data_IF_315594746140
#
_entry.id   IF_315594746140
#
_cell.length_a   1.000
_cell.length_b   1.000
_cell.length_c   1.000
_cell.angle_alpha   90.00
_cell.angle_beta   90.00
_cell.angle_gamma   90.00
#
_symmetry.space_group_name_H-M   'P 1'
#
loop_
_entity.id
_entity.type
_entity.pdbx_description
1 polymer ?
#
# COMPACT_ATOMS: atom_id res chain seq x y z
N UNK A 1 77.24 -6.33 -22.49
CA UNK A 1 76.24 -6.97 -21.57
C UNK A 1 75.00 -5.59 -21.75
N UNK A 2 73.98 -5.95 -22.69
CA UNK A 2 72.98 -5.13 -22.92
C UNK A 2 71.61 -6.24 -22.71
N UNK A 3 70.79 -5.85 -21.22
CA UNK A 3 69.64 -6.53 -20.86
C UNK A 3 68.54 -6.92 -21.70
N UNK A 4 68.36 -7.88 -21.16
CA UNK A 4 67.30 -8.84 -21.75
C UNK A 4 65.65 -8.16 -21.20
N UNK A 5 65.11 -7.34 -22.15
CA UNK A 5 63.38 -6.94 -22.09
C UNK A 5 62.67 -8.16 -22.44
N UNK A 6 61.55 -8.88 -21.86
CA UNK A 6 60.74 -9.62 -22.27
C UNK A 6 60.17 -9.28 -22.49
N UNK A 7 59.85 -9.80 -23.45
CA UNK A 7 58.53 -9.34 -24.59
C UNK A 7 56.96 -9.78 -23.79
N UNK A 8 56.51 -8.71 -23.96
CA UNK A 8 55.11 -8.96 -23.15
C UNK A 8 54.13 -9.40 -23.77
N UNK A 9 53.50 -9.92 -23.19
CA UNK A 9 52.02 -11.07 -22.46
C UNK A 9 51.10 -10.50 -23.73
N UNK A 10 51.22 -9.91 -25.01
CA UNK A 10 49.61 -9.45 -26.04
C UNK A 10 48.71 -10.66 -25.29
N UNK A 11 47.39 -10.31 -24.90
CA UNK A 11 46.53 -11.24 -25.23
C UNK A 11 45.75 -10.51 -25.66
N UNK A 12 45.80 -11.72 -26.75
CA UNK A 12 44.82 -12.00 -27.78
C UNK A 12 43.41 -12.32 -27.79
N UNK A 13 42.60 -11.50 -26.94
CA UNK A 13 40.98 -10.88 -26.67
C UNK A 13 40.71 -11.38 -28.02
N UNK A 14 39.70 -12.41 -28.81
CA UNK A 14 38.54 -12.29 -29.63
C UNK A 14 37.68 -11.54 -29.80
N UNK A 15 37.71 -10.56 -30.51
CA UNK A 15 37.00 -9.45 -31.03
C UNK A 15 35.62 -9.76 -31.14
N UNK A 16 35.06 -11.32 -31.28
CA UNK A 16 33.41 -11.60 -30.86
C UNK A 16 33.51 -11.70 -29.28
N UNK A 17 34.59 -11.87 -28.85
CA UNK A 17 34.24 -11.67 -27.05
C UNK A 17 34.18 -10.86 -26.47
N UNK A 18 35.28 -9.76 -26.89
CA UNK A 18 34.33 -8.38 -26.72
C UNK A 18 33.49 -7.34 -27.11
N UNK A 19 32.75 -7.98 -28.23
CA UNK A 19 31.64 -7.20 -28.55
C UNK A 19 30.61 -8.03 -27.94
N UNK A 20 30.63 -9.49 -27.56
CA UNK A 20 29.57 -9.99 -26.05
C UNK A 20 29.72 -9.15 -24.77
N UNK A 21 30.79 -8.69 -24.48
CA UNK A 21 31.19 -8.40 -23.34
C UNK A 21 30.60 -6.96 -23.25
N UNK A 22 30.95 -6.12 -23.99
CA UNK A 22 30.42 -4.44 -24.71
C UNK A 22 28.61 -4.68 -24.40
N UNK A 23 28.04 -5.84 -25.12
CA UNK A 23 26.56 -5.78 -25.19
C UNK A 23 25.92 -6.30 -23.71
N UNK A 24 26.73 -7.09 -22.99
CA UNK A 24 26.03 -7.78 -22.00
C UNK A 24 26.25 -6.28 -20.83
N UNK A 25 27.42 -5.55 -21.33
CA UNK A 25 27.22 -3.99 -20.03
C UNK A 25 26.77 -3.45 -20.66
N UNK A 26 25.99 -2.89 -21.55
CA UNK A 26 25.32 -1.78 -21.92
C UNK A 26 23.67 -2.64 -21.63
N UNK A 27 23.26 -3.95 -21.70
CA UNK A 27 22.25 -4.22 -21.00
C UNK A 27 22.48 -3.98 -19.99
N UNK A 28 23.23 -4.88 -19.09
CA UNK A 28 23.48 -4.68 -17.48
C UNK A 28 23.12 -3.37 -16.96
N UNK A 29 23.68 -2.13 -17.69
CA UNK A 29 23.71 -0.92 -17.30
C UNK A 29 22.12 -0.30 -17.82
N UNK A 30 21.51 -0.66 -18.95
CA UNK A 30 20.60 -0.58 -19.38
C UNK A 30 18.98 -1.17 -18.55
N UNK A 31 19.14 -2.04 -17.74
CA UNK A 31 18.91 -2.72 -16.68
C UNK A 31 18.91 -2.32 -15.11
N UNK A 32 20.09 -1.66 -14.94
CA UNK A 32 20.34 -0.95 -13.87
C UNK A 32 19.81 0.83 -13.56
N UNK A 33 19.90 0.79 -14.79
CA UNK A 33 19.13 2.42 -15.13
C UNK A 33 17.68 2.60 -15.61
N UNK A 34 17.30 1.42 -15.78
CA UNK A 34 15.64 1.11 -15.28
C UNK A 34 15.39 0.75 -14.14
N UNK A 35 15.95 0.21 -13.35
CA UNK A 35 16.02 0.01 -11.81
C UNK A 35 15.99 1.18 -10.90
N UNK A 36 16.89 2.12 -11.25
CA UNK A 36 16.78 3.37 -10.47
C UNK A 36 16.21 4.43 -11.04
N UNK A 37 14.83 4.26 -12.24
CA UNK A 37 14.16 4.76 -12.85
C UNK A 37 12.77 4.84 -11.93
N UNK A 38 13.15 3.32 -10.91
CA UNK A 38 11.44 3.34 -10.67
C UNK A 38 11.57 4.54 -9.48
N UNK A 39 10.98 5.93 -10.05
CA UNK A 39 10.80 6.91 -8.76
C UNK A 39 10.08 6.52 -8.08
N UNK A 40 10.32 6.14 -6.41
CA UNK A 40 9.66 5.90 -5.48
C UNK A 40 8.58 7.60 -5.60
N UNK A 41 6.92 6.86 -5.93
CA UNK A 41 6.38 7.91 -5.25
C UNK A 41 6.48 8.60 -4.25
N UNK A 42 6.52 10.07 -3.77
CA UNK A 42 6.70 10.60 -2.50
C UNK A 42 5.48 10.17 -1.94
N UNK A 43 5.93 9.62 -0.93
CA UNK A 43 4.80 8.92 0.46
C UNK A 43 4.59 9.87 1.34
N UNK A 44 3.54 10.39 1.10
CA UNK A 44 2.77 11.49 2.41
C UNK A 44 2.83 10.56 3.59
N UNK A 45 3.33 9.51 4.01
CA UNK A 45 2.70 8.83 5.39
C UNK A 45 3.38 8.82 6.55
N UNK A 46 2.83 8.42 8.08
CA UNK A 46 3.62 8.81 8.89
C UNK A 46 3.40 7.42 9.52
N UNK A 47 4.23 6.70 10.00
CA UNK A 47 4.23 5.91 11.39
C UNK A 47 3.59 6.31 12.44
N UNK A 48 2.34 5.90 13.48
CA UNK A 48 1.71 6.36 14.49
C UNK A 48 2.22 5.37 15.76
N UNK A 49 2.90 6.08 16.28
CA UNK A 49 3.09 5.29 17.71
C UNK A 49 2.48 5.64 19.01
N UNK A 50 2.10 6.51 18.78
CA UNK A 50 0.87 7.55 19.87
C UNK A 50 -0.57 7.91 19.29
N UNK A 51 -1.61 7.62 19.99
CA UNK A 51 -2.51 7.90 19.75
C UNK A 51 -3.44 8.34 20.72
N UNK A 52 -3.81 9.90 20.95
CA UNK A 52 -4.54 10.74 22.08
C UNK A 52 -5.71 10.00 22.54
N UNK A 53 -5.36 9.39 24.01
CA UNK A 53 -6.65 8.58 24.55
C UNK A 53 -6.18 7.17 24.76
N UNK A 54 -4.91 6.65 23.91
CA UNK A 54 -4.60 5.50 23.85
C UNK A 54 -2.85 5.35 25.43
N UNK A 55 -3.07 4.25 25.76
CA UNK A 55 -2.41 4.31 27.29
C UNK A 55 -1.09 3.87 26.82
N UNK A 56 0.07 4.76 26.52
CA UNK A 56 1.65 4.47 26.23
C UNK A 56 1.49 4.30 24.79
N UNK A 57 2.84 3.50 24.44
CA UNK A 57 3.08 3.56 22.88
C UNK A 57 1.94 2.61 22.02
N UNK A 58 1.73 2.65 20.90
CA UNK A 58 0.99 1.15 20.61
C UNK A 58 1.63 0.21 20.17
N UNK A 59 0.31 -0.83 20.69
CA UNK A 59 1.85 -2.50 20.78
C UNK A 59 1.62 -3.06 19.54
N UNK A 60 0.88 -1.92 18.38
CA UNK A 60 0.47 -2.71 16.84
C UNK A 60 1.22 -1.91 16.23
N UNK A 61 1.83 -1.89 15.01
CA UNK A 61 2.32 -1.45 13.82
C UNK A 61 1.09 -0.47 13.68
N UNK A 62 1.03 0.79 13.06
CA UNK A 62 -0.19 1.41 12.65
C UNK A 62 0.57 2.90 11.82
N UNK A 63 -0.09 2.66 10.31
CA UNK A 63 1.00 3.51 9.44
C UNK A 63 -0.78 4.66 8.50
N UNK A 64 -0.23 5.84 8.64
CA UNK A 64 -1.05 6.54 8.32
C UNK A 64 -0.77 7.49 6.81
N UNK A 65 -1.44 7.57 5.84
CA UNK A 65 -0.79 8.41 4.72
C UNK A 65 -2.27 8.54 3.34
N UNK A 66 -1.47 9.10 2.26
CA UNK A 66 -2.41 10.30 1.35
C UNK A 66 -1.44 9.54 -0.10
N UNK A 67 -2.30 8.56 -0.78
CA UNK A 67 -2.13 8.41 -2.00
C UNK A 67 -3.00 9.21 -3.03
N UNK A 68 -2.62 9.68 -3.95
CA UNK A 68 -3.27 10.74 -5.18
C UNK A 68 -3.72 9.90 -6.26
N UNK A 69 -4.78 10.07 -6.79
CA UNK A 69 -5.46 9.44 -7.45
C UNK A 69 -6.57 10.29 -8.65
N UNK A 70 -6.61 9.52 -9.45
CA UNK A 70 -7.38 10.78 -10.72
C UNK A 70 -6.18 11.34 -12.26
N UNK A 71 -6.79 11.59 -13.27
CA UNK A 71 -6.04 12.31 -13.80
C UNK A 71 -4.59 13.08 -13.66
N UNK A 72 -5.12 13.73 -12.52
CA UNK A 72 -3.73 14.53 -12.27
C UNK A 72 -3.72 14.72 -10.55
N UNK A 73 -3.71 13.78 -10.02
CA UNK A 73 -3.42 12.97 -8.88
C UNK A 73 -4.62 13.77 -7.56
N UNK A 74 -5.69 14.95 -9.15
CA UNK A 74 -7.06 16.08 -8.06
C UNK A 74 -7.78 15.14 -6.61
N UNK A 75 -7.22 13.74 -6.46
CA UNK A 75 -8.49 12.86 -5.37
C UNK A 75 -7.33 12.22 -4.75
N UNK A 76 -7.17 12.69 -3.06
CA UNK A 76 -5.95 12.13 -2.21
C UNK A 76 -6.71 11.39 -1.14
N UNK A 77 -6.68 9.81 -1.26
CA UNK A 77 -7.25 9.08 -0.52
C UNK A 77 -6.42 8.98 0.47
N UNK A 78 -6.97 8.39 1.71
CA UNK A 78 -6.49 8.50 3.17
C UNK A 78 -6.41 7.31 2.94
N UNK A 79 -5.58 6.58 3.68
CA UNK A 79 -5.48 5.16 4.72
C UNK A 79 -5.18 5.20 6.28
N UNK A 80 -5.17 4.23 6.78
CA UNK A 80 -4.99 3.32 7.87
C UNK A 80 -4.36 1.96 7.60
N UNK A 81 -2.98 1.76 7.86
CA UNK A 81 -2.49 0.33 7.49
C UNK A 81 -2.06 -0.13 8.84
N UNK A 82 -2.44 -1.37 9.34
CA UNK A 82 -1.98 -2.31 10.39
C UNK A 82 -1.71 -3.26 9.58
N UNK A 83 -0.06 -3.53 10.17
CA UNK A 83 0.09 -5.13 9.71
C UNK A 83 0.04 -6.32 10.55
N UNK A 84 -0.04 -6.86 10.26
CA UNK A 84 -0.53 -8.60 11.01
C UNK A 84 0.50 -8.68 12.06
N UNK A 85 -0.11 -8.56 13.30
CA UNK A 85 0.62 -9.08 14.69
C UNK A 85 1.28 -10.43 14.99
N UNK A 86 0.65 -11.11 13.82
CA UNK A 86 1.52 -12.43 13.79
C UNK A 86 2.80 -12.17 13.15
N UNK A 87 2.65 -12.74 11.26
CA UNK A 87 3.70 -12.96 10.70
C UNK A 87 3.35 -11.95 9.18
N UNK A 88 3.68 -10.28 9.31
CA UNK A 88 3.19 -9.69 8.06
C UNK A 88 3.48 -10.08 6.84
N UNK A 89 4.55 -10.48 6.79
CA UNK A 89 5.54 -11.43 5.32
C UNK A 89 4.63 -12.66 4.87
N UNK A 90 3.91 -13.42 5.46
CA UNK A 90 2.93 -14.22 5.09
C UNK A 90 1.73 -14.28 5.43
N UNK A 91 1.53 -13.89 6.07
CA UNK A 91 -0.37 -13.62 6.58
C UNK A 91 -1.05 -12.74 5.81
N UNK A 92 -2.08 -12.68 5.21
CA UNK A 92 -2.65 -12.21 4.35
C UNK A 92 -2.65 -10.23 4.59
N UNK A 93 -3.09 -9.97 3.23
CA UNK A 93 -3.52 -8.71 3.45
C UNK A 93 -4.40 -8.40 2.85
N UNK A 94 -5.36 -7.33 3.77
CA UNK A 94 -6.68 -6.86 3.58
C UNK A 94 -7.17 -5.86 3.67
N UNK A 95 -7.78 -5.31 2.21
CA UNK A 95 -8.72 -3.77 1.68
C UNK A 95 -9.59 -4.10 2.86
N UNK A 96 -9.90 -3.26 3.47
CA UNK A 96 -11.46 -3.04 4.26
C UNK A 96 -11.69 -1.45 3.52
N UNK A 97 -13.09 -1.66 3.56
CA UNK A 97 -14.09 -0.63 2.57
C UNK A 97 -15.11 -0.37 3.55
N UNK A 98 -15.45 0.85 4.06
CA UNK A 98 -16.47 0.42 4.88
C UNK A 98 -17.81 1.58 3.95
N UNK A 99 -18.85 0.87 4.19
CA UNK A 99 -20.03 1.57 3.19
C UNK A 99 -20.28 2.61 2.99
N UNK A 100 -22.01 3.01 3.77
CA UNK A 100 -22.60 4.18 3.63
C UNK A 100 -23.27 4.46 2.16
N UNK A 101 -23.14 5.20 1.55
CA UNK A 101 -21.45 5.46 0.95
C UNK A 101 -21.49 6.67 1.52
N UNK A 102 -20.01 6.86 1.78
CA UNK A 102 -19.56 8.25 2.45
C UNK A 102 -18.76 8.02 3.61
N UNK A 103 -19.59 6.44 4.70
CA UNK A 103 -18.75 6.05 5.82
C UNK A 103 -17.43 5.88 5.99
N UNK A 104 -16.72 6.60 6.89
CA UNK A 104 -15.19 6.56 7.20
C UNK A 104 -14.82 4.77 7.93
N UNK A 105 -14.00 4.56 6.73
CA UNK A 105 -13.75 3.18 7.82
C UNK A 105 -12.35 3.33 8.37
N UNK A 106 -12.31 4.07 9.70
CA UNK A 106 -12.24 4.74 10.91
C UNK A 106 -12.74 4.04 11.76
N UNK A 107 -14.07 3.40 11.21
CA UNK A 107 -15.03 2.63 11.84
C UNK A 107 -14.74 1.30 12.14
N UNK A 108 -14.05 0.68 10.60
CA UNK A 108 -13.74 -0.68 10.85
C UNK A 108 -12.43 -0.98 11.69
N UNK A 109 -11.76 0.43 11.39
CA UNK A 109 -10.57 0.31 12.14
C UNK A 109 -10.82 0.15 14.03
N UNK A 110 -11.89 0.96 14.49
CA UNK A 110 -11.97 1.22 16.21
C UNK A 110 -13.57 0.75 16.28
N UNK A 111 -13.95 0.07 15.74
CA UNK A 111 -15.61 -0.53 16.50
C UNK A 111 -15.63 -1.65 15.58
N UNK A 112 -14.79 -2.35 14.83
CA UNK A 112 -15.35 -3.55 13.91
C UNK A 112 -14.10 -4.56 14.20
N UNK A 113 -13.40 -4.52 13.11
CA UNK A 113 -12.10 -5.82 12.71
C UNK A 113 -10.69 -5.19 13.01
N UNK A 114 -10.96 -3.94 13.36
CA UNK A 114 -9.53 -3.39 13.52
C UNK A 114 -8.94 -3.63 15.13
N UNK A 115 -7.44 -3.13 15.59
CA UNK A 115 -7.40 -3.52 16.62
C UNK A 115 -7.16 -2.29 17.70
N UNK A 116 -8.17 -1.38 17.59
CA UNK A 116 -8.71 -0.42 18.42
C UNK A 116 -10.16 -0.68 18.89
N UNK A 117 -10.38 -0.20 20.39
CA UNK A 117 -11.85 -0.17 20.43
C UNK A 117 -11.87 1.20 21.66
N UNK A 118 -13.00 1.78 21.57
CA UNK A 118 -13.55 2.86 22.69
C UNK A 118 -13.74 2.30 23.86
N UNK A 119 -12.69 2.75 24.99
CA UNK A 119 -12.90 2.21 26.16
C UNK A 119 -14.54 2.24 27.13
N UNK A 120 -14.94 1.44 27.50
CA UNK A 120 -16.49 1.49 28.17
C UNK A 120 -16.59 2.28 29.69
N UNK A 121 -16.30 3.72 29.01
CA UNK A 121 -16.50 4.59 30.10
C UNK A 121 -17.44 5.84 30.72
N UNK A 122 -18.37 6.27 30.63
CA UNK A 122 -19.46 7.45 30.82
C UNK A 122 -18.52 8.44 30.49
N UNK A 123 -18.79 9.05 29.27
CA UNK A 123 -17.77 10.37 28.93
C UNK A 123 -18.26 11.39 30.04
N UNK A 124 -17.00 12.13 30.49
CA UNK A 124 -17.07 12.77 31.42
C UNK A 124 -16.59 14.57 30.87
N UNK A 125 -16.62 14.77 29.34
CA UNK A 125 -15.61 15.40 28.99
C UNK A 125 -14.14 15.14 28.39
N UNK A 126 -13.73 14.90 28.62
CA UNK A 126 -12.59 13.86 28.55
C UNK A 126 -12.28 13.96 27.14
N UNK A 127 -10.58 13.41 26.69
CA UNK A 127 -10.59 12.25 25.54
C UNK A 127 -11.17 10.87 25.71
N UNK A 128 -11.94 10.20 24.90
CA UNK A 128 -12.13 9.43 24.77
C UNK A 128 -10.82 8.38 25.14
N UNK A 129 -10.99 6.93 25.58
CA UNK A 129 -10.37 6.17 25.98
C UNK A 129 -9.80 4.97 25.07
N UNK A 130 -9.11 4.72 24.38
CA UNK A 130 -8.87 3.90 23.51
C UNK A 130 -7.79 2.93 24.21
N UNK A 131 -8.66 1.73 24.02
CA UNK A 131 -7.48 0.31 24.22
C UNK A 131 -7.60 -0.50 23.11
N UNK A 132 -6.77 -2.10 23.09
CA UNK A 132 -6.31 -2.53 22.19
C UNK A 132 -8.02 -3.76 21.62
N UNK A 133 -8.04 -3.74 21.03
CA UNK A 133 -8.83 -5.01 20.83
C UNK A 133 -8.58 -6.57 20.67
N UNK A 134 -8.90 -7.62 21.51
CA UNK A 134 -8.58 -8.55 21.95
C UNK A 134 -9.64 -9.59 20.73
N UNK A 135 -10.37 -8.94 19.99
CA UNK A 135 -10.69 -9.61 18.69
C UNK A 135 -10.24 -9.29 17.50
N UNK A 136 -9.40 -8.69 17.24
CA UNK A 136 -9.43 -7.68 16.35
C UNK A 136 -8.56 -8.75 14.98
N UNK A 137 -8.77 -8.78 13.74
CA UNK A 137 -8.35 -9.63 12.70
C UNK A 137 -7.04 -9.46 12.16
N UNK A 138 -6.35 -8.15 12.88
CA UNK A 138 -5.20 -8.00 12.31
C UNK A 138 -4.27 -9.08 13.44
N UNK A 139 -4.73 -9.88 14.04
CA UNK A 139 -3.88 -11.07 14.57
C UNK A 139 -3.43 -12.44 13.79
N UNK A 140 -4.28 -12.04 13.04
CA UNK A 140 -4.25 -13.08 11.27
C UNK A 140 -3.77 -12.46 10.16
N UNK A 141 -3.93 -11.12 10.13
CA UNK A 141 -4.02 -10.01 8.75
C UNK A 141 -3.39 -8.64 8.47
N UNK A 142 -2.86 -8.20 7.64
CA UNK A 142 -2.11 -7.23 7.52
C UNK A 142 -3.40 -6.56 7.18
N UNK A 143 -3.89 -4.41 7.21
CA UNK A 143 -5.37 -4.60 7.01
C UNK A 143 -4.87 -3.32 6.16
N UNK A 144 -5.28 -2.79 5.56
CA UNK A 144 -5.56 -1.69 4.89
C UNK A 144 -7.06 -0.96 4.70
N UNK A 145 -7.27 -0.23 5.89
CA UNK A 145 -8.32 0.76 5.60
C UNK A 145 -8.23 2.06 4.92
N UNK A 146 -9.41 1.81 3.91
CA UNK A 146 -9.28 2.77 3.08
C UNK A 146 -10.44 3.84 3.25
N UNK A 147 -10.12 5.00 3.16
CA UNK A 147 -11.32 6.09 3.37
C UNK A 147 -11.69 6.74 1.97
N UNK A 148 -12.76 5.98 1.68
CA UNK A 148 -13.34 6.37 -0.18
C UNK A 148 -15.04 6.43 0.02
N UNK A 149 -15.45 6.84 -0.91
CA UNK A 149 -14.68 7.62 -2.08
C UNK A 149 -14.18 8.94 -1.98
N UNK A 150 -13.62 9.99 -2.67
CA UNK A 150 -13.53 11.17 -2.56
C UNK A 150 -14.35 11.91 -0.78
N UNK A 151 -13.76 12.79 -0.28
CA UNK A 151 -14.59 13.45 1.17
C UNK A 151 -14.63 12.53 1.95
N UNK A 152 -15.03 11.40 2.22
CA UNK A 152 -15.13 10.03 2.92
C UNK A 152 -13.98 10.62 4.37
N UNK A 153 -14.10 10.50 5.40
CA UNK A 153 -13.17 10.99 6.30
C UNK A 153 -12.15 11.80 6.29
N UNK A 154 -10.87 12.19 6.04
CA UNK A 154 -9.55 12.74 5.62
C UNK A 154 -9.21 12.56 4.28
N UNK A 155 -9.81 11.95 3.32
CA UNK A 155 -10.05 12.16 1.75
C UNK A 155 -10.23 13.10 1.47
N UNK A 156 -9.74 13.56 0.43
CA UNK A 156 -10.03 15.01 -0.09
C UNK A 156 -9.99 15.17 -1.78
N UNK A 157 -10.18 16.28 -2.43
CA UNK A 157 -10.11 16.76 -4.07
C UNK A 157 -9.24 18.30 -3.70
N UNK A 158 -8.54 18.13 -4.81
CA UNK A 158 -7.61 19.68 -4.48
C UNK A 158 -8.38 20.47 -5.67
N UNK A 159 -9.30 20.44 -6.32
CA UNK A 159 -10.26 20.85 -7.21
C UNK A 159 -11.95 21.01 -6.61
N UNK A 160 -12.32 22.22 -6.13
CA UNK A 160 -13.72 22.66 -5.82
C UNK A 160 -14.60 21.78 -6.76
N UNK A 161 -15.73 21.40 -5.78
CA UNK A 161 -16.96 20.30 -6.63
C UNK A 161 -16.54 19.05 -6.94
N UNK A 162 -15.49 18.34 -7.16
CA UNK A 162 -15.60 16.81 -7.60
C UNK A 162 -16.12 16.22 -7.44
N UNK A 163 -16.98 15.67 -8.06
CA UNK A 163 -17.85 14.89 -8.27
C UNK A 163 -17.63 13.30 -9.14
N UNK A 164 -18.15 12.53 -7.81
CA UNK A 164 -17.26 10.92 -8.12
C UNK A 164 -18.33 9.87 -7.91
N UNK A 165 -18.97 9.62 -9.28
CA UNK A 165 -19.68 7.91 -9.07
C UNK A 165 -19.07 6.60 -9.15
N UNK A 166 -20.17 5.88 -8.40
CA UNK A 166 -19.63 4.13 -7.72
C UNK A 166 -18.74 3.78 -8.78
N UNK A 167 -18.00 4.15 -9.92
CA UNK A 167 -17.77 3.34 -11.26
C UNK A 167 -16.09 4.11 -10.84
N UNK A 168 -16.22 5.50 -11.27
CA UNK A 168 -15.10 6.40 -10.54
C UNK A 168 -14.68 6.20 -9.28
N UNK A 169 -15.06 5.61 -8.23
CA UNK A 169 -14.55 5.50 -6.95
C UNK A 169 -14.30 4.30 -7.10
N UNK A 170 -14.43 3.07 -8.26
CA UNK A 170 -13.81 1.88 -7.62
C UNK A 170 -12.82 2.12 -8.94
N UNK A 171 -12.54 3.16 -9.49
CA UNK A 171 -11.42 2.92 -10.55
C UNK A 171 -10.06 4.13 -9.40
N UNK A 172 -10.54 4.61 -9.13
CA UNK A 172 -10.31 5.45 -8.02
C UNK A 172 -9.14 4.27 -6.59
N UNK A 173 -10.26 3.71 -6.37
CA UNK A 173 -9.61 2.71 -5.42
C UNK A 173 -8.26 1.43 -6.35
N UNK A 174 -8.52 1.30 -7.43
CA UNK A 174 -7.97 0.12 -7.92
C UNK A 174 -6.56 1.18 -8.25
N UNK A 175 -6.44 2.24 -9.15
CA UNK A 175 -5.50 3.04 -9.06
C UNK A 175 -4.23 3.34 -7.76
N UNK A 176 -5.19 3.58 -6.61
CA UNK A 176 -4.46 3.46 -5.37
C UNK A 176 -4.44 2.33 -4.95
N UNK A 177 -5.10 0.91 -4.89
CA UNK A 177 -4.17 -0.22 -4.75
C UNK A 177 -2.60 -0.20 -5.52
N UNK A 178 -3.16 -0.41 -6.91
CA UNK A 178 -1.83 -0.23 -7.76
C UNK A 178 -0.39 0.86 -7.33
N UNK A 179 -0.98 1.93 -7.16
CA UNK A 179 0.09 2.97 -6.67
C UNK A 179 0.91 2.27 -4.86
N UNK A 180 -0.19 1.74 -3.79
CA UNK A 180 0.12 1.31 -2.85
C UNK A 180 0.87 -0.23 -2.44
N UNK A 181 0.72 -0.52 -3.83
CA UNK A 181 1.76 -1.83 -3.79
C UNK A 181 3.06 -1.42 -4.50
N UNK A 182 3.49 -0.34 -5.12
CA UNK A 182 4.53 -0.11 -5.93
C UNK A 182 5.56 0.59 -4.63
N UNK A 183 4.78 1.06 -3.51
CA UNK A 183 5.39 1.63 -2.72
C UNK A 183 5.65 0.54 -0.97
N UNK A 184 4.76 -0.48 -1.58
CA UNK A 184 4.84 -1.70 -0.20
C UNK A 184 5.10 -3.33 -0.81
N UNK A 185 6.18 -3.07 -1.65
CA UNK A 185 6.58 -4.15 -2.62
C UNK A 185 6.74 -5.42 -1.98
N UNK A 186 6.76 -5.53 -0.19
CA UNK A 186 6.83 -6.90 0.42
C UNK A 186 5.53 -7.33 0.68
N UNK A 187 4.39 -6.58 0.37
CA UNK A 187 3.41 -7.04 0.34
C UNK A 187 2.56 -8.03 -1.00
N UNK A 188 3.61 -8.11 -2.10
CA UNK A 188 3.05 -8.41 -3.82
C UNK A 188 2.72 -9.95 -3.52
N UNK A 189 3.68 -10.48 -2.73
CA UNK A 189 3.43 -11.98 -2.53
C UNK A 189 2.51 -12.38 -1.49
N UNK A 190 1.82 -11.77 -1.10
CA UNK A 190 0.83 -12.18 0.42
C UNK A 190 -0.54 -11.98 -0.23
N UNK A 191 -1.22 -13.40 0.07
CA UNK A 191 -2.98 -13.58 -0.09
C UNK A 191 -3.62 -12.27 -0.03
N UNK A 192 -4.39 -11.80 -1.28
CA UNK A 192 -4.92 -10.22 -1.25
C UNK A 192 -6.60 -10.49 -1.13
N UNK A 193 -6.99 -9.89 -0.51
CA UNK A 193 -8.51 -9.86 -0.28
C UNK A 193 -8.86 -8.39 0.05
N UNK A 194 -10.09 -8.46 -1.00
CA UNK A 194 -11.57 -7.19 -0.56
C UNK A 194 -12.44 -7.85 0.84
N UNK A 195 -12.30 -6.63 1.41
CA UNK A 195 -13.76 -6.74 2.33
C UNK A 195 -14.26 -5.67 2.94
N UNK A 196 -15.05 -5.41 3.53
CA UNK A 196 -15.79 -4.07 3.78
C UNK A 196 -17.49 -4.67 4.07
N UNK A 197 -17.86 -3.70 4.72
CA UNK A 197 -19.53 -3.69 5.01
C UNK A 197 -20.30 -2.53 4.58
N UNK A 198 -21.68 -3.39 4.98
CA UNK A 198 -23.08 -1.91 4.18
C UNK A 198 -22.60 -2.33 2.57
N UNK A 199 -22.65 -0.13 1.85
CA UNK A 199 -22.81 -0.21 0.88
C UNK A 199 -21.46 -1.06 0.13
N UNK A 200 -20.55 -1.09 0.49
CA UNK A 200 -19.26 -1.59 -0.12
C UNK A 200 -19.87 -2.89 -0.82
N UNK A 201 -20.89 -3.75 -0.17
CA UNK A 201 -21.19 -4.49 -1.52
C UNK A 201 -21.47 -4.00 -2.55
N UNK A 202 -21.95 -3.09 -2.87
CA UNK A 202 -21.78 -2.96 -4.24
C UNK A 202 -20.63 -2.64 -5.19
N UNK A 203 -19.65 -1.95 -4.48
CA UNK A 203 -18.45 -1.32 -4.68
C UNK A 203 -17.33 -2.63 -4.92
N UNK A 204 -17.61 -3.33 -3.89
CA UNK A 204 -16.28 -4.74 -3.71
C UNK A 204 -16.61 -5.62 -4.97
N UNK A 205 -17.69 -5.89 -5.67
CA UNK A 205 -17.47 -6.97 -7.04
C UNK A 205 -16.88 -5.89 -7.84
N UNK A 206 -17.16 -4.70 -8.23
CA UNK A 206 -17.06 -3.94 -9.26
C UNK A 206 -14.98 -3.92 -9.29
N UNK A 207 -14.63 -3.19 -7.58
CA UNK A 207 -13.28 -3.30 -7.32
C UNK A 207 -12.25 -5.09 -7.88
N UNK A 208 -12.81 -5.88 -7.52
CA UNK A 208 -12.85 -7.15 -7.96
C UNK A 208 -12.48 -7.51 -9.33
N UNK A 209 -13.66 -6.95 -10.20
CA UNK A 209 -13.73 -7.05 -11.52
C UNK A 209 -12.21 -6.30 -12.38
N UNK A 210 -12.20 -4.80 -11.92
CA UNK A 210 -10.89 -4.22 -11.88
C UNK A 210 -9.59 -4.92 -11.92
N UNK A 211 -9.86 -5.11 -10.65
CA UNK A 211 -8.07 -6.26 -10.07
C UNK A 211 -7.98 -7.24 -10.97
N UNK A 212 -9.46 -8.63 -11.81
CA UNK A 212 -9.03 -9.51 -12.11
C UNK A 212 -8.52 -9.14 -13.75
N UNK A 213 -9.34 -7.95 -14.29
CA UNK A 213 -8.75 -7.70 -15.45
C UNK A 213 -7.58 -6.90 -15.65
N UNK A 214 -7.11 -6.10 -14.54
CA UNK A 214 -5.67 -5.77 -14.50
C UNK A 214 -4.95 -7.22 -14.14
N UNK A 215 -3.99 -7.46 -15.29
CA UNK A 215 -3.37 -8.53 -15.50
C UNK A 215 -2.24 -8.66 -14.30
N UNK A 216 -1.88 -7.56 -13.59
CA UNK A 216 -0.92 -7.27 -12.50
C UNK A 216 -1.13 -7.95 -10.90
N UNK A 217 -1.89 -8.08 -10.67
CA UNK A 217 -1.97 -8.77 -9.40
C UNK A 217 -2.49 -9.66 -9.27
N UNK A 218 -1.47 -10.86 -9.02
CA UNK A 218 -1.43 -12.64 -8.95
C UNK A 218 -2.09 -13.06 -7.47
N UNK A 219 -3.28 -13.56 -8.13
CA UNK A 219 -3.84 -14.13 -6.47
C UNK A 219 -5.01 -13.50 -5.98
N UNK A 220 -6.47 -13.72 -6.11
CA UNK A 220 -7.56 -12.93 -5.27
C UNK A 220 -8.43 -13.88 -4.83
N UNK A 221 -8.55 -14.15 -3.82
CA UNK A 221 -9.91 -14.14 -3.25
C UNK A 221 -10.80 -13.38 -2.12
N UNK A 222 -11.82 -13.71 -2.29
CA UNK A 222 -12.92 -12.96 -1.80
C UNK A 222 -13.52 -13.58 -0.40
N UNK A 223 -13.69 -13.09 1.01
CA UNK A 223 -13.98 -13.05 1.89
C UNK A 223 -15.26 -12.00 2.04
#
# INVERSE_FOLDING_TARGET
>A
MQPNIPHGLYYNYDIKSIIIHIFTMFHLLFLVTLFLHVQSVPQNSSIVEYLPGFDGPLPFYLQTGYIGVGKSEEVQLFYYFVKSESDPSQDPLLLWLTGGPGCSSFSGLAYEVGPLEFGQKAYNGSLPILVSSPYSWTKFASILFLEQPVYTGFSYATTSAYKCTDLQACDHVYEFLRKWFVNHPEFISNPFYVSGDSYSGITIPVIIQLISNGKDMLILYVI
#
